data_IF_195395841478
#
_entry.id   IF_195395841478
#
_cell.length_a   1.000
_cell.length_b   1.000
_cell.length_c   1.000
_cell.angle_alpha   90.00
_cell.angle_beta   90.00
_cell.angle_gamma   90.00
#
_symmetry.space_group_name_H-M   'P 1'
#
loop_
_entity.id
_entity.type
_entity.pdbx_description
1 polymer ?
#
# COMPACT_ATOMS: atom_id res chain seq x y z
N UNK A 1 -6.93 4.58 6.22
CA UNK A 1 -5.96 5.32 5.96
C UNK A 1 -5.72 6.37 5.05
N UNK A 2 -5.62 6.24 3.44
CA UNK A 2 -6.18 6.84 2.54
C UNK A 2 -6.82 8.77 2.89
N UNK A 3 -8.06 8.42 3.46
CA UNK A 3 -8.74 9.59 3.83
C UNK A 3 -8.26 10.27 5.01
N UNK A 4 -7.47 9.70 5.84
CA UNK A 4 -6.45 10.40 7.17
C UNK A 4 -5.35 11.11 6.75
N UNK A 5 -4.39 10.15 5.61
CA UNK A 5 -3.55 11.52 4.73
C UNK A 5 -4.03 12.37 4.04
N UNK A 6 -4.64 12.05 3.80
CA UNK A 6 -5.54 13.25 2.30
C UNK A 6 -6.06 14.56 3.74
N UNK A 7 -6.73 13.90 4.58
CA UNK A 7 -7.06 14.85 5.54
C UNK A 7 -6.25 15.78 6.25
N UNK A 8 -4.79 15.28 6.72
CA UNK A 8 -4.13 15.76 7.41
C UNK A 8 -2.90 15.71 7.24
N UNK A 9 -2.59 15.44 5.63
CA UNK A 9 -0.83 16.19 4.85
C UNK A 9 -1.61 16.38 3.48
N UNK A 10 -3.01 17.39 3.13
CA UNK A 10 -3.02 17.94 2.14
C UNK A 10 -2.58 18.58 1.10
N UNK A 11 -1.31 18.71 1.39
CA UNK A 11 0.21 19.14 0.60
C UNK A 11 0.89 18.15 0.44
N UNK A 12 0.70 17.12 0.30
CA UNK A 12 2.09 15.52 0.41
C UNK A 12 0.72 15.20 -0.83
N UNK A 13 1.80 14.77 -1.57
CA UNK A 13 0.96 13.75 -3.00
C UNK A 13 1.41 12.44 -2.26
N UNK A 14 0.18 11.58 -2.21
CA UNK A 14 -0.04 9.79 -1.70
C UNK A 14 -0.97 9.46 -1.96
N UNK A 15 -0.57 8.44 -2.85
CA UNK A 15 -1.56 7.24 -3.48
C UNK A 15 -2.01 5.79 -2.98
N UNK A 16 -2.75 5.30 -2.20
CA UNK A 16 -2.64 3.76 -1.99
C UNK A 16 -3.75 3.31 -3.45
N UNK A 17 -3.33 2.28 -3.55
CA UNK A 17 -3.89 1.35 -4.60
C UNK A 17 -3.98 0.07 -4.44
N UNK A 18 -5.52 -0.89 -4.61
CA UNK A 18 -4.42 -2.44 -4.32
C UNK A 18 -4.91 -2.95 -5.57
N UNK A 19 -4.39 -3.87 -5.54
CA UNK A 19 -3.92 -4.73 -6.89
C UNK A 19 -4.04 -6.33 -6.72
N UNK A 20 -5.24 -6.92 -7.19
CA UNK A 20 -5.61 -8.24 -6.92
C UNK A 20 -4.64 -9.15 -7.51
N UNK A 21 -4.45 -10.46 -7.30
CA UNK A 21 -3.92 -11.09 -7.98
C UNK A 21 -4.17 -11.75 -9.38
N UNK A 22 -3.56 -12.51 -10.01
CA UNK A 22 -3.46 -12.94 -11.33
C UNK A 22 -4.60 -14.18 -10.97
N UNK A 23 -5.75 -14.32 -11.64
CA UNK A 23 -6.43 -15.60 -10.95
C UNK A 23 -7.66 -15.61 -10.35
N UNK A 24 -7.82 -14.41 -9.49
CA UNK A 24 -8.62 -13.72 -7.99
C UNK A 24 -9.64 -13.06 -8.96
N UNK A 25 -9.46 -12.77 -9.96
CA UNK A 25 -10.63 -11.28 -10.28
C UNK A 25 -12.41 -11.91 -10.06
N UNK A 26 -12.48 -13.46 -9.69
CA UNK A 26 -13.87 -13.56 -9.31
C UNK A 26 -13.61 -12.75 -7.90
N UNK A 27 -13.28 -12.25 -7.54
CA UNK A 27 -12.78 -11.88 -5.74
C UNK A 27 -13.12 -10.02 -6.37
N UNK A 28 -13.23 -9.48 -7.05
CA UNK A 28 -13.00 -8.48 -7.00
C UNK A 28 -14.33 -7.42 -6.78
N UNK A 29 -15.29 -7.63 -7.20
CA UNK A 29 -16.96 -7.35 -6.64
C UNK A 29 -16.56 -6.91 -4.86
N UNK A 30 -16.60 -7.96 -4.84
CA UNK A 30 -16.33 -8.29 -3.02
C UNK A 30 -15.42 -7.02 -2.05
N UNK A 31 -14.39 -7.14 -3.01
CA UNK A 31 -13.15 -6.38 -2.42
C UNK A 31 -13.06 -4.66 -2.98
N UNK A 32 -14.02 -4.21 -4.03
CA UNK A 32 -14.35 -3.10 -4.55
C UNK A 32 -15.84 -2.36 -3.21
N UNK A 33 -16.31 -3.37 -2.70
CA UNK A 33 -17.16 -2.95 -1.72
C UNK A 33 -16.51 -2.64 -0.75
N UNK A 34 -16.00 -3.37 0.05
CA UNK A 34 -15.48 -2.90 1.32
C UNK A 34 -14.54 -1.85 1.47
N UNK A 35 -13.99 -0.81 0.62
CA UNK A 35 -13.38 0.41 0.78
C UNK A 35 -13.81 1.41 -0.35
N UNK A 36 -12.66 2.42 -0.25
CA UNK A 36 -12.85 3.24 -1.56
C UNK A 36 -10.93 3.44 -2.16
N UNK A 37 -10.46 2.86 -2.18
CA UNK A 37 -9.41 2.35 -2.63
C UNK A 37 -9.52 1.84 -4.36
N UNK A 38 -8.78 2.56 -5.33
CA UNK A 38 -8.92 2.04 -6.52
C UNK A 38 -8.48 0.51 -6.51
N UNK A 39 -8.72 -0.53 -6.90
CA UNK A 39 -8.34 -1.78 -7.34
C UNK A 39 -8.29 -1.90 -8.79
N UNK A 40 -6.85 -2.28 -9.03
CA UNK A 40 -6.61 -3.23 -10.42
C UNK A 40 -6.34 -4.16 -9.84
N UNK A 41 -6.84 -5.16 -10.85
CA UNK A 41 -6.41 -6.44 -11.47
C UNK A 41 -5.28 -6.30 -12.15
N UNK A 42 -4.09 -7.65 -11.62
CA UNK A 42 -3.15 -8.17 -12.37
C UNK A 42 -3.46 -8.93 -13.54
N UNK A 43 -2.53 -9.04 -14.72
CA UNK A 43 -2.83 -10.07 -15.41
C UNK A 43 -1.13 -10.32 -16.25
N UNK A 44 -1.34 -11.34 -16.91
CA UNK A 44 -0.05 -11.81 -17.11
C UNK A 44 0.70 -10.63 -17.95
N UNK A 45 0.31 -10.10 -18.68
CA UNK A 45 0.86 -8.79 -19.38
C UNK A 45 1.87 -7.80 -18.46
N UNK A 46 1.08 -7.42 -17.18
CA UNK A 46 1.68 -6.75 -16.35
C UNK A 46 2.56 -7.13 -15.48
N UNK A 47 1.57 -8.79 -15.10
CA UNK A 47 2.57 -9.23 -14.09
C UNK A 47 3.05 -8.47 -12.75
N UNK A 48 2.55 -7.65 -12.07
CA UNK A 48 3.32 -6.76 -10.95
C UNK A 48 3.52 -7.23 -10.01
N UNK A 49 2.83 -8.72 -9.34
CA UNK A 49 3.15 -9.00 -8.36
C UNK A 49 4.40 -10.05 -8.31
N UNK A 50 4.40 -10.19 -9.62
CA UNK A 50 5.59 -11.12 -10.13
C UNK A 50 6.94 -10.40 -10.24
N UNK A 51 6.83 -8.74 -11.03
CA UNK A 51 7.75 -8.27 -11.30
C UNK A 51 8.75 -7.47 -9.44
N UNK A 52 7.59 -7.66 -8.78
CA UNK A 52 8.12 -7.21 -7.53
C UNK A 52 8.26 -7.87 -6.37
N UNK A 53 8.18 -9.36 -6.78
CA UNK A 53 8.20 -10.42 -5.60
C UNK A 53 6.86 -10.02 -4.92
N UNK A 54 5.70 -9.23 -4.86
CA UNK A 54 4.96 -9.56 -4.03
C UNK A 54 4.16 -11.00 -3.00
N UNK A 55 4.56 -10.96 -2.39
CA UNK A 55 3.05 -11.75 -1.64
C UNK A 55 2.22 -11.51 -0.99
N UNK A 56 1.45 -12.45 -0.62
CA UNK A 56 -0.10 -11.73 0.39
C UNK A 56 0.29 -11.16 1.37
N UNK A 57 -0.59 -10.08 1.07
CA UNK A 57 -1.23 -9.16 2.13
C UNK A 57 0.59 -7.95 1.98
N UNK A 58 1.38 -7.91 0.56
CA UNK A 58 2.52 -7.26 0.77
C UNK A 58 2.11 -6.04 0.61
N UNK A 59 2.31 -4.45 1.78
CA UNK A 59 2.08 -3.38 1.20
C UNK A 59 3.48 -3.10 0.40
N UNK A 60 3.36 -2.60 -0.80
CA UNK A 60 5.07 -2.27 -1.46
C UNK A 60 4.81 -0.46 -1.26
N UNK A 61 5.79 -0.01 -0.85
CA UNK A 61 5.79 1.62 -0.79
C UNK A 61 6.97 1.93 -1.72
N UNK A 62 6.50 2.88 -2.87
CA UNK A 62 7.32 3.58 -3.59
C UNK A 62 7.64 4.89 -3.48
N UNK A 63 8.94 5.71 -3.80
CA UNK A 63 8.65 6.58 -3.68
C UNK A 63 8.63 7.58 -5.69
N UNK A 64 8.70 8.67 -5.37
CA UNK A 64 8.00 9.53 -6.59
C UNK A 64 8.75 9.48 -7.36
N UNK A 65 9.56 8.36 -7.62
CA UNK A 65 10.08 7.99 -9.34
C UNK A 65 10.19 6.32 -9.27
N UNK A 66 8.73 5.74 -8.55
CA UNK A 66 8.36 4.42 -8.23
C UNK A 66 9.54 3.28 -8.12
N UNK A 67 10.35 4.08 -7.31
CA UNK A 67 11.56 2.98 -6.35
C UNK A 67 10.74 2.22 -5.60
N UNK A 68 10.96 1.27 -5.45
CA UNK A 68 10.36 0.77 -3.92
C UNK A 68 11.61 0.87 -2.83
N UNK A 69 10.85 1.44 -1.81
CA UNK A 69 12.31 1.92 -0.73
C UNK A 69 11.17 1.31 0.63
N UNK A 70 10.61 0.80 0.92
CA UNK A 70 9.88 0.15 2.10
C UNK A 70 8.97 -1.04 1.84
N UNK A 71 8.62 -2.06 2.81
CA UNK A 71 7.99 -3.43 2.25
C UNK A 71 7.37 -3.27 3.54
N UNK A 72 6.04 -3.90 3.69
CA UNK A 72 4.84 -3.66 5.08
C UNK A 72 4.33 -4.71 5.16
N UNK A 73 4.34 -6.14 5.67
CA UNK A 73 3.38 -7.53 5.40
C UNK A 73 2.34 -7.49 6.43
N UNK A 74 1.42 -7.31 5.70
CA UNK A 74 -0.01 -7.24 6.87
C UNK A 74 -0.64 -8.71 7.61
N UNK A 75 -0.24 -9.44 7.30
CA UNK A 75 -0.23 -10.36 7.98
C UNK A 75 0.46 -10.85 9.40
N UNK A 76 1.81 -10.24 9.01
CA UNK A 76 2.88 -10.16 10.45
C UNK A 76 2.65 -8.75 11.31
N UNK A 77 2.11 -7.76 10.45
CA UNK A 77 1.95 -6.73 11.14
C UNK A 77 0.52 -6.26 10.78
N UNK A 78 -0.59 -6.32 12.07
CA UNK A 78 -1.98 -5.90 11.64
C UNK A 78 -2.04 -4.18 11.58
N UNK A 79 -2.66 -4.21 11.12
CA UNK A 79 -3.59 -2.74 11.18
C UNK A 79 -4.22 -2.10 12.18
N UNK A 80 -4.99 -3.29 12.44
CA UNK A 80 -6.04 -3.07 14.13
C UNK A 80 -4.68 -3.12 15.10
N UNK A 81 -3.58 -3.20 14.89
CA UNK A 81 -2.74 -1.89 15.93
C UNK A 81 -2.32 -0.78 15.87
N UNK A 82 -2.65 -0.64 16.72
CA UNK A 82 -2.14 1.31 16.31
C UNK A 82 -1.12 1.63 16.47
N UNK A 83 0.05 0.64 16.99
CA UNK A 83 1.47 0.92 16.84
C UNK A 83 1.85 0.56 15.26
N UNK A 84 1.04 -0.55 15.00
CA UNK A 84 1.78 -0.63 13.36
C UNK A 84 0.54 0.31 12.23
N UNK A 85 -0.41 0.67 12.78
CA UNK A 85 -1.06 1.18 11.84
C UNK A 85 -0.23 2.59 11.93
N UNK A 86 0.31 3.46 12.66
CA UNK A 86 0.81 4.37 12.69
C UNK A 86 2.12 4.72 12.59
N UNK A 87 2.99 3.52 12.68
CA UNK A 87 4.41 3.15 12.00
C UNK A 87 4.30 3.01 10.06
N UNK A 88 3.10 2.52 9.61
CA UNK A 88 2.87 2.69 8.05
C UNK A 88 2.54 4.18 7.82
N UNK A 89 1.54 4.42 8.36
CA UNK A 89 1.32 5.93 8.18
C UNK A 89 2.59 6.90 8.01
N UNK A 90 3.52 6.59 9.19
CA UNK A 90 4.32 7.44 9.15
C UNK A 90 5.51 7.13 7.71
N UNK A 91 5.50 5.93 7.52
CA UNK A 91 6.11 6.10 6.49
C UNK A 91 5.69 6.36 5.45
N UNK A 92 4.43 6.32 5.34
CA UNK A 92 4.16 7.04 3.82
C UNK A 92 4.42 8.51 3.82
N UNK A 93 3.95 9.12 5.27
CA UNK A 93 4.34 10.56 5.35
C UNK A 93 5.82 10.77 4.54
N UNK A 94 6.91 10.29 5.56
CA UNK A 94 8.21 10.18 5.24
C UNK A 94 8.99 10.12 4.01
N UNK A 95 8.23 9.13 3.62
CA UNK A 95 8.33 8.82 1.54
C UNK A 95 7.67 10.36 1.05
N UNK A 96 6.88 10.64 1.32
CA UNK A 96 6.42 11.63 0.26
C UNK A 96 7.14 13.05 0.90
N UNK A 97 7.54 12.80 1.87
CA UNK A 97 8.24 14.87 1.90
C UNK A 97 9.86 14.19 2.18
N UNK A 98 10.46 13.16 1.81
CA UNK A 98 11.76 12.53 1.11
C UNK A 98 12.34 12.22 2.59
N UNK A 99 11.88 12.33 3.39
CA UNK A 99 12.90 12.64 4.86
C UNK A 99 13.06 10.84 5.15
N UNK A 100 13.99 10.71 5.89
CA UNK A 100 14.52 9.28 6.25
C UNK A 100 13.24 8.14 6.81
N UNK A 101 13.19 6.89 6.54
CA UNK A 101 11.77 6.40 6.71
C UNK A 101 12.39 5.68 8.08
N UNK A 102 11.04 6.09 9.33
CA UNK A 102 10.90 5.61 10.23
C UNK A 102 11.60 4.16 10.76
N UNK A 103 12.47 3.82 11.70
CA UNK A 103 12.56 2.97 11.93
C UNK A 103 11.54 2.08 12.99
N UNK A 104 11.08 1.12 12.58
CA UNK A 104 9.88 0.11 13.00
C UNK A 104 9.62 -1.20 12.79
N UNK A 105 8.41 -1.73 12.95
CA UNK A 105 8.35 -3.50 13.00
C UNK A 105 8.75 -4.11 11.67
#
# INVERSE_FOLDING_TARGET
MQGELAADYPSLSITILAVNEIGYDSGNASMAAVGDLPLLQDDTSAAVWTAWSAGWRDVVVLDGNNAEVYRFNLQTYDLRDSTDYEHLKAVFVAVAEGAPIPAGP
#
